data_IF_352133262662
#
_entry.id   IF_352133262662
#
_cell.length_a   1.000
_cell.length_b   1.000
_cell.length_c   1.000
_cell.angle_alpha   90.00
_cell.angle_beta   90.00
_cell.angle_gamma   90.00
#
_symmetry.space_group_name_H-M   'P 1'
#
loop_
_entity.id
_entity.type
_entity.pdbx_description
1 polymer ?
#
# COMPACT_ATOMS: atom_id res chain seq x y z
N UNK A 1 13.46 -34.01 -22.41
CA UNK A 1 13.02 -32.87 -21.65
C UNK A 1 12.10 -31.81 -23.12
N UNK A 2 10.55 -32.18 -22.81
CA UNK A 2 9.57 -31.37 -23.77
C UNK A 2 9.22 -29.85 -23.32
N UNK A 3 9.60 -29.15 -23.83
CA UNK A 3 9.82 -27.41 -23.79
C UNK A 3 8.44 -27.52 -24.02
N UNK A 4 7.38 -27.12 -23.28
CA UNK A 4 5.82 -26.87 -23.12
C UNK A 4 6.15 -25.60 -23.55
N UNK A 5 5.76 -24.95 -24.39
CA UNK A 5 5.65 -23.72 -25.21
C UNK A 5 4.53 -23.18 -24.38
N UNK A 6 4.32 -22.34 -23.64
CA UNK A 6 3.43 -21.12 -22.81
C UNK A 6 3.05 -20.92 -24.49
N UNK A 7 1.74 -21.46 -24.25
CA UNK A 7 0.88 -20.68 -25.53
C UNK A 7 0.59 -19.34 -25.14
N UNK A 8 0.77 -18.58 -26.85
CA UNK A 8 1.13 -16.80 -26.84
C UNK A 8 0.45 -15.90 -26.39
N UNK A 9 -0.14 -15.98 -25.25
CA UNK A 9 -0.98 -15.19 -24.74
C UNK A 9 -0.94 -14.95 -23.02
N UNK A 10 -0.22 -15.59 -22.14
CA UNK A 10 0.41 -15.65 -20.99
C UNK A 10 1.52 -14.29 -20.77
N UNK A 11 0.85 -13.42 -20.52
CA UNK A 11 2.26 -12.11 -19.70
C UNK A 11 2.57 -12.55 -18.56
N UNK A 12 3.62 -13.02 -18.09
CA UNK A 12 4.26 -13.12 -16.69
C UNK A 12 5.03 -12.07 -15.94
N UNK A 13 4.88 -11.90 -14.83
CA UNK A 13 5.34 -10.70 -13.77
C UNK A 13 5.75 -11.10 -12.71
N UNK A 14 6.36 -10.52 -12.39
CA UNK A 14 7.14 -11.17 -10.51
C UNK A 14 7.75 -12.38 -11.13
N UNK A 15 9.01 -12.93 -11.80
CA UNK A 15 9.73 -13.73 -11.89
C UNK A 15 8.82 -14.99 -12.18
N UNK A 16 7.41 -14.99 -13.07
CA UNK A 16 6.52 -16.46 -13.15
C UNK A 16 5.61 -16.53 -11.64
N UNK A 17 5.73 -15.46 -10.76
CA UNK A 17 4.39 -15.64 -9.46
C UNK A 17 3.20 -14.91 -9.63
N UNK A 18 3.12 -14.39 -10.83
CA UNK A 18 2.21 -13.69 -11.56
C UNK A 18 2.04 -13.95 -12.93
N UNK A 19 0.80 -15.17 -13.40
CA UNK A 19 0.58 -14.96 -14.82
C UNK A 19 -0.76 -14.15 -15.13
N UNK A 20 -0.49 -13.45 -16.45
CA UNK A 20 -1.75 -12.90 -16.42
C UNK A 20 -2.34 -13.31 -18.08
N UNK A 21 -3.50 -13.30 -18.29
CA UNK A 21 -4.13 -14.19 -19.89
C UNK A 21 -4.31 -13.16 -20.63
N UNK A 22 -4.34 -13.00 -22.12
CA UNK A 22 -4.64 -12.08 -22.44
C UNK A 22 -6.25 -12.00 -22.34
N UNK A 23 -7.37 -10.69 -22.52
CA UNK A 23 -8.42 -11.12 -22.40
C UNK A 23 -8.81 -11.17 -20.93
N UNK A 24 -8.37 -11.09 -19.97
CA UNK A 24 -8.87 -11.29 -18.59
C UNK A 24 -8.97 -10.28 -17.71
N UNK A 25 -9.94 -9.76 -17.33
CA UNK A 25 -9.77 -8.53 -16.47
C UNK A 25 -9.11 -8.84 -15.28
N UNK A 26 -8.18 -7.53 -13.88
CA UNK A 26 -7.64 -7.86 -13.32
C UNK A 26 -9.21 -8.58 -12.16
N UNK A 27 -8.78 -9.33 -11.69
CA UNK A 27 -9.74 -9.88 -10.27
C UNK A 27 -10.20 -8.56 -9.12
N UNK A 28 -11.32 -8.76 -8.79
CA UNK A 28 -11.77 -7.43 -8.03
C UNK A 28 -11.37 -7.42 -6.88
N UNK A 29 -10.92 -8.72 -6.16
CA UNK A 29 -10.30 -8.71 -4.68
C UNK A 29 -9.00 -7.99 -5.03
N UNK A 30 -8.29 -8.31 -5.85
CA UNK A 30 -7.36 -7.11 -5.78
C UNK A 30 -6.93 -5.66 -6.20
N UNK A 31 -7.70 -5.73 -6.98
CA UNK A 31 -8.58 -4.16 -6.35
C UNK A 31 -8.91 -3.39 -5.06
N UNK A 32 -9.77 -4.31 -3.93
CA UNK A 32 -9.93 -4.39 -3.26
C UNK A 32 -8.76 -4.37 -2.31
N UNK A 33 -7.65 -4.87 -2.59
CA UNK A 33 -6.19 -5.13 -2.16
C UNK A 33 -5.48 -3.82 -1.64
N UNK A 34 -6.04 -2.54 -2.73
CA UNK A 34 -5.18 -1.24 -2.36
C UNK A 34 -5.90 -0.82 -2.16
N UNK A 35 -6.77 -0.76 -1.64
CA UNK A 35 -7.82 0.17 -0.30
C UNK A 35 -7.07 -0.19 0.78
N UNK A 36 -7.82 -1.77 1.36
CA UNK A 36 -6.89 -1.97 2.45
C UNK A 36 -5.81 -1.53 2.92
N UNK A 37 -4.66 -2.24 2.04
CA UNK A 37 -3.36 -1.26 2.28
C UNK A 37 -3.04 -0.32 2.66
N UNK A 38 -3.60 0.48 1.51
CA UNK A 38 -3.20 1.98 1.55
C UNK A 38 -4.24 2.38 3.05
N UNK A 39 -5.77 1.90 3.49
CA UNK A 39 -6.27 2.30 5.00
C UNK A 39 -5.07 1.81 5.86
N UNK A 40 -4.61 0.80 6.12
CA UNK A 40 -3.87 0.45 6.83
C UNK A 40 -2.34 1.39 6.79
N UNK A 41 -1.69 1.66 5.93
CA UNK A 41 -0.71 2.33 5.92
C UNK A 41 -1.12 3.37 6.49
N UNK A 42 -2.19 4.27 5.63
CA UNK A 42 -2.66 5.57 6.47
C UNK A 42 -3.01 5.58 8.02
N UNK A 43 -3.72 4.69 8.40
CA UNK A 43 -4.01 4.64 9.71
C UNK A 43 -3.10 4.30 10.68
N UNK A 44 -1.99 3.66 10.15
CA UNK A 44 -0.42 3.36 11.21
C UNK A 44 0.13 4.45 11.20
N UNK A 45 0.31 5.70 10.10
CA UNK A 45 0.72 6.74 9.88
C UNK A 45 -0.02 7.85 11.00
N UNK A 46 -1.21 7.61 11.34
CA UNK A 46 -1.67 8.64 12.10
C UNK A 46 -1.42 7.55 13.65
N UNK A 47 -2.17 6.81 13.67
CA UNK A 47 -2.39 6.31 14.94
C UNK A 47 -0.62 6.38 15.88
N UNK A 48 0.75 5.76 14.95
CA UNK A 48 1.46 6.21 15.22
C UNK A 48 2.44 6.95 15.04
N UNK A 49 2.09 7.91 14.91
CA UNK A 49 3.06 9.70 14.13
C UNK A 49 4.20 9.57 15.56
N UNK A 50 3.59 9.33 16.82
CA UNK A 50 4.23 10.21 17.70
C UNK A 50 5.73 8.76 18.25
N UNK A 51 5.03 7.44 17.37
CA UNK A 51 5.75 6.89 17.99
C UNK A 51 5.12 5.13 18.56
N UNK A 52 5.03 4.53 19.21
CA UNK A 52 4.46 3.74 20.06
C UNK A 52 4.36 3.99 21.48
N UNK A 53 3.82 4.97 22.16
CA UNK A 53 3.41 5.68 23.73
C UNK A 53 2.58 4.85 24.19
N UNK A 54 1.71 4.21 23.07
CA UNK A 54 0.44 3.60 24.32
C UNK A 54 1.27 2.06 25.01
N UNK A 55 2.07 1.80 24.47
CA UNK A 55 2.25 -0.08 24.72
C UNK A 55 2.71 -0.18 26.20
N UNK A 56 2.68 -1.11 27.00
CA UNK A 56 2.79 -1.28 28.37
C UNK A 56 4.54 -0.66 28.60
N UNK A 57 5.27 -1.76 28.08
CA UNK A 57 6.73 -1.43 28.52
C UNK A 57 7.59 -0.94 28.04
N UNK A 58 7.32 -0.34 26.54
CA UNK A 58 8.23 0.37 25.93
C UNK A 58 7.85 2.14 25.48
N UNK A 59 6.21 2.23 26.23
CA UNK A 59 5.35 3.49 25.90
C UNK A 59 6.08 4.65 26.76
N UNK A 60 6.12 4.20 28.13
CA UNK A 60 6.88 4.73 28.57
C UNK A 60 8.39 6.09 27.95
N UNK A 61 9.62 4.93 27.57
CA UNK A 61 10.38 5.36 27.08
C UNK A 61 10.15 6.55 25.55
N UNK A 62 8.94 5.94 24.81
CA UNK A 62 9.10 6.82 23.88
C UNK A 62 8.20 7.93 24.57
N UNK A 63 7.54 8.07 25.10
CA UNK A 63 6.97 9.93 25.37
C UNK A 63 8.70 10.38 26.21
N UNK A 64 8.94 10.02 26.76
CA UNK A 64 9.82 10.60 27.30
C UNK A 64 11.17 10.72 26.63
N UNK A 65 11.32 10.54 25.37
CA UNK A 65 12.17 10.75 24.08
C UNK A 65 11.30 11.60 23.58
N UNK A 66 10.27 11.93 23.68
CA UNK A 66 9.21 12.76 22.85
C UNK A 66 9.12 14.33 23.34
N UNK A 67 9.37 14.22 24.97
CA UNK A 67 9.58 15.33 25.60
C UNK A 67 10.84 15.79 25.18
N UNK A 68 12.01 15.13 24.97
CA UNK A 68 13.33 16.08 24.64
C UNK A 68 13.83 16.65 23.37
N UNK A 69 12.33 15.54 22.51
CA UNK A 69 12.78 16.02 21.09
C UNK A 69 12.22 16.60 20.40
N UNK A 70 10.56 16.80 20.97
CA UNK A 70 9.35 17.44 20.47
C UNK A 70 8.61 16.38 19.70
N UNK A 71 7.68 16.82 19.33
CA UNK A 71 6.44 15.81 18.56
C UNK A 71 6.68 16.62 17.28
N UNK A 72 6.09 15.05 16.58
CA UNK A 72 6.04 15.33 14.76
C UNK A 72 4.93 15.62 14.38
N UNK A 73 3.50 15.95 14.95
CA UNK A 73 2.62 16.00 14.80
C UNK A 73 1.96 16.60 13.42
N UNK A 74 2.54 17.91 13.21
CA UNK A 74 2.39 18.66 11.65
C UNK A 74 3.05 18.07 10.72
N UNK A 75 4.34 17.54 10.76
CA UNK A 75 5.01 16.47 9.58
C UNK A 75 4.45 15.28 9.54
N UNK A 76 4.13 14.45 10.74
CA UNK A 76 3.21 13.31 10.14
C UNK A 76 1.62 13.33 9.67
N UNK A 77 0.98 14.86 10.08
CA UNK A 77 -0.03 14.72 9.26
C UNK A 77 -0.02 15.15 8.02
N UNK A 78 1.09 15.81 7.75
CA UNK A 78 1.59 16.37 6.35
C UNK A 78 2.20 15.04 5.73
N UNK A 79 2.42 14.04 6.06
CA UNK A 79 2.92 12.73 5.06
C UNK A 79 1.56 11.81 5.08
N UNK A 80 0.50 11.83 5.97
CA UNK A 80 -0.29 11.10 6.27
C UNK A 80 -1.18 11.89 4.96
N UNK A 81 -1.64 13.26 4.83
CA UNK A 81 -1.94 13.86 3.85
C UNK A 81 -1.70 13.40 2.29
N UNK A 82 -0.24 13.15 2.14
CA UNK A 82 0.41 12.56 0.85
C UNK A 82 -0.01 11.20 0.49
N UNK A 83 0.18 10.69 1.45
CA UNK A 83 -0.51 9.12 1.69
C UNK A 83 -2.01 9.13 1.05
N UNK A 84 -2.38 9.78 1.43
CA UNK A 84 -4.04 10.04 1.43
C UNK A 84 -4.17 9.98 -0.13
N UNK A 85 -3.56 11.38 -0.67
CA UNK A 85 -3.61 11.63 -2.17
C UNK A 85 -2.90 10.51 -3.47
N UNK A 86 -2.08 10.14 -2.35
CA UNK A 86 -1.13 8.56 -3.18
C UNK A 86 -2.19 7.51 -3.66
N UNK A 87 -3.22 7.40 -2.46
CA UNK A 87 -4.00 6.63 -2.54
C UNK A 87 -5.36 6.77 -3.14
N UNK A 88 -5.47 7.77 -2.94
CA UNK A 88 -6.87 8.17 -4.11
C UNK A 88 -6.36 7.96 -5.22
N UNK A 89 -5.48 8.41 -6.14
CA UNK A 89 -4.70 8.53 -7.20
C UNK A 89 -4.07 7.15 -8.01
N UNK A 90 -4.67 6.02 -6.79
CA UNK A 90 -3.87 4.50 -7.57
C UNK A 90 -5.56 3.88 -7.41
N UNK A 91 -6.42 4.43 -6.45
CA UNK A 91 -8.12 4.19 -6.48
C UNK A 91 -8.15 4.24 -7.51
N UNK A 92 -7.98 5.80 -7.84
CA UNK A 92 -8.84 6.19 -9.40
C UNK A 92 -7.88 5.44 -10.66
N UNK A 93 -6.29 5.68 -10.64
CA UNK A 93 -6.53 4.55 -11.85
C UNK A 93 -6.62 2.90 -11.32
N UNK A 94 -6.70 2.07 -10.72
CA UNK A 94 -7.47 0.85 -10.42
C UNK A 94 -8.48 0.50 -11.12
N UNK A 95 -9.33 1.75 -10.89
CA UNK A 95 -10.86 1.53 -11.44
C UNK A 95 -10.94 2.38 -12.60
N UNK A 96 -10.49 3.05 -13.22
CA UNK A 96 -9.89 4.26 -14.56
C UNK A 96 -10.30 2.65 -15.49
N UNK A 97 -11.41 2.59 -16.64
CA UNK A 97 -11.25 1.73 -17.31
C UNK A 97 -9.70 2.09 -18.66
N UNK A 98 -9.68 1.15 -19.10
CA UNK A 98 -8.11 0.82 -19.74
C UNK A 98 -8.71 1.42 -21.43
N UNK A 99 -8.06 2.39 -22.20
CA UNK A 99 -8.17 2.72 -23.15
C UNK A 99 -7.94 1.44 -24.08
N UNK A 100 -9.07 1.14 -24.66
CA UNK A 100 -8.43 -0.27 -25.63
C UNK A 100 -8.37 0.84 -26.56
N UNK A 101 -7.04 0.56 -27.26
CA UNK A 101 -6.48 0.40 -28.75
C UNK A 101 -7.04 -0.50 -29.06
#
# INVERSE_FOLDING_TARGET
>A
MTTNKLPAEIKEYAGGWITERKGTAVPGFLKYAYIVIALGCIGYLVHYRNGETAHGTRGALVRQLNQVSGNADLLMYGVAVLALLAAIGLFVFAFRKAHVD
#
